data_IF_609189597311
#
_entry.id   IF_609189597311
#
_cell.length_a   1.000
_cell.length_b   1.000
_cell.length_c   1.000
_cell.angle_alpha   90.00
_cell.angle_beta   90.00
_cell.angle_gamma   90.00
#
_symmetry.space_group_name_H-M   'P 1'
#
loop_
_entity.id
_entity.type
_entity.pdbx_description
1 polymer ?
#
# COMPACT_ATOMS: atom_id res chain seq x y z
N UNK A 1 -6.44 2.49 -5.68
CA UNK A 1 -5.99 3.15 -4.10
C UNK A 1 -7.76 2.75 -3.27
N UNK A 2 -7.75 2.74 -1.98
CA UNK A 2 -9.09 2.28 -1.33
C UNK A 2 -8.91 3.88 -0.24
N UNK A 3 -10.18 4.17 0.55
CA UNK A 3 -10.56 4.78 1.82
C UNK A 3 -9.87 4.38 2.90
N UNK A 4 -9.82 4.59 4.04
CA UNK A 4 -9.28 4.82 4.91
C UNK A 4 -10.43 3.67 6.01
N UNK A 5 -11.54 4.04 5.68
CA UNK A 5 -12.79 3.34 6.06
C UNK A 5 -13.39 1.83 5.33
N UNK A 6 -12.67 1.99 4.10
CA UNK A 6 -12.29 0.43 3.37
C UNK A 6 -11.33 -0.46 3.82
N UNK A 7 -10.54 0.09 4.04
CA UNK A 7 -8.94 -0.67 4.41
C UNK A 7 -9.23 -1.26 5.98
N UNK A 8 -9.71 0.01 6.79
CA UNK A 8 -10.09 -0.59 8.08
C UNK A 8 -11.17 -2.05 8.06
N UNK A 9 -12.29 -1.58 7.33
CA UNK A 9 -13.49 -2.76 7.12
C UNK A 9 -12.26 -3.72 6.46
N UNK A 10 -11.47 -3.72 5.61
CA UNK A 10 -11.14 -4.90 4.85
C UNK A 10 -10.14 -5.99 6.00
N UNK A 11 -9.60 -4.92 6.87
CA UNK A 11 -8.28 -5.23 7.58
C UNK A 11 -9.42 -6.05 8.84
N UNK A 12 -10.55 -5.89 9.26
CA UNK A 12 -11.36 -6.44 10.45
C UNK A 12 -11.94 -7.02 9.99
N UNK A 13 -12.02 -7.77 8.83
CA UNK A 13 -12.67 -8.83 8.08
C UNK A 13 -11.99 -9.79 7.32
N UNK A 14 -10.66 -9.62 7.67
CA UNK A 14 -9.46 -10.06 7.23
C UNK A 14 -9.16 -11.70 7.82
N UNK A 15 -9.79 -12.90 6.73
CA UNK A 15 -8.80 -13.91 7.19
C UNK A 15 -7.96 -14.76 6.24
N UNK A 16 -7.59 -14.48 5.01
CA UNK A 16 -6.66 -14.52 4.44
C UNK A 16 -5.31 -14.84 5.16
N UNK A 17 -5.09 -13.05 5.01
CA UNK A 17 -3.69 -12.61 4.84
C UNK A 17 -3.05 -13.12 6.54
N UNK A 18 -2.29 -12.81 6.76
CA UNK A 18 -1.16 -12.67 8.49
C UNK A 18 -1.33 -11.19 8.96
N UNK A 19 -1.57 -10.31 7.79
CA UNK A 19 -1.88 -8.94 8.02
C UNK A 19 -1.74 -8.17 7.13
N UNK A 20 -2.79 -7.47 7.22
CA UNK A 20 -2.92 -6.09 6.15
C UNK A 20 -2.73 -4.70 6.65
N UNK A 21 -1.57 -3.97 5.81
CA UNK A 21 -1.28 -2.71 6.10
C UNK A 21 -2.21 -1.86 4.73
N UNK A 22 -2.31 -0.73 4.93
CA UNK A 22 -2.48 0.18 4.20
C UNK A 22 -1.16 1.78 4.28
N UNK A 23 -1.04 2.64 3.25
CA UNK A 23 -0.33 3.40 3.36
C UNK A 23 -0.26 3.98 1.95
N UNK A 24 0.20 5.84 2.35
CA UNK A 24 0.06 6.56 0.85
C UNK A 24 1.56 6.94 0.80
N UNK A 25 2.26 6.88 -0.54
CA UNK A 25 3.19 7.06 -0.72
C UNK A 25 3.69 8.53 -0.76
N UNK A 26 4.90 9.08 -1.23
CA UNK A 26 5.15 10.26 -1.70
C UNK A 26 4.23 11.65 -0.97
N UNK A 27 4.24 11.77 0.32
CA UNK A 27 3.77 12.54 0.98
C UNK A 27 5.06 13.85 0.93
N UNK A 28 4.69 15.07 0.45
CA UNK A 28 5.99 16.41 0.72
C UNK A 28 5.34 16.96 1.69
N UNK A 29 6.73 17.02 2.72
CA UNK A 29 6.57 17.92 3.91
C UNK A 29 8.03 18.35 3.68
N UNK A 30 7.48 19.95 4.59
CA UNK A 30 8.84 20.47 4.96
C UNK A 30 9.09 19.68 5.84
N UNK A 31 10.51 19.92 6.29
CA UNK A 31 11.70 19.83 7.72
C UNK A 31 11.55 20.81 8.48
N UNK A 32 11.39 20.81 9.39
CA UNK A 32 11.73 21.98 10.09
C UNK A 32 13.16 22.10 10.44
N UNK A 33 13.72 23.31 11.59
CA UNK A 33 14.59 23.46 11.92
C UNK A 33 15.44 25.16 11.21
N UNK A 34 17.05 24.64 11.91
CA UNK A 34 17.49 25.67 10.98
C UNK A 34 18.04 26.24 9.67
N UNK A 35 17.97 25.12 8.86
CA UNK A 35 17.88 25.10 7.39
C UNK A 35 16.39 24.29 7.23
N UNK A 36 15.57 24.60 7.30
CA UNK A 36 14.27 23.82 6.07
C UNK A 36 14.61 23.15 4.99
N UNK A 37 13.98 22.08 4.96
CA UNK A 37 14.45 21.36 3.65
C UNK A 37 13.04 20.32 2.74
N UNK A 38 12.63 20.51 1.96
CA UNK A 38 11.55 19.26 1.63
C UNK A 38 12.14 17.88 1.50
N UNK A 39 10.96 16.97 2.46
CA UNK A 39 11.22 15.58 2.07
C UNK A 39 10.60 15.09 2.12
N UNK A 40 10.20 13.81 1.05
CA UNK A 40 9.51 12.46 0.93
C UNK A 40 9.14 11.83 1.88
N UNK A 41 7.58 12.22 2.74
CA UNK A 41 7.44 10.70 3.34
C UNK A 41 6.43 9.63 3.04
N UNK A 42 5.81 9.04 3.97
CA UNK A 42 4.39 8.29 3.86
C UNK A 42 3.61 8.21 5.12
N UNK A 43 2.71 8.02 4.94
CA UNK A 43 1.49 7.93 5.48
C UNK A 43 0.95 6.43 6.00
N UNK A 44 1.25 6.09 6.89
CA UNK A 44 1.23 4.34 7.03
C UNK A 44 0.25 4.28 7.93
N UNK A 45 -0.54 2.84 8.08
CA UNK A 45 -0.69 2.39 9.26
C UNK A 45 -0.30 1.90 10.32
N UNK A 46 -0.52 1.80 11.34
CA UNK A 46 -0.26 1.84 12.50
C UNK A 46 0.53 0.28 12.77
N UNK A 47 0.03 -0.60 12.41
CA UNK A 47 0.81 -1.99 12.03
C UNK A 47 1.92 -1.90 10.81
N UNK A 48 1.93 -0.68 9.94
CA UNK A 48 2.51 -1.27 8.66
C UNK A 48 3.86 -1.65 9.21
N UNK A 49 4.50 -1.37 9.94
CA UNK A 49 6.11 -2.42 10.45
C UNK A 49 5.90 -3.72 11.25
N UNK A 50 4.77 -3.51 11.56
CA UNK A 50 4.25 -5.14 12.06
C UNK A 50 4.17 -5.95 11.12
N UNK A 51 3.60 -5.70 9.84
CA UNK A 51 3.33 -5.86 8.61
C UNK A 51 3.93 -5.88 7.50
N UNK A 52 5.42 -5.29 7.96
CA UNK A 52 6.52 -5.22 7.04
C UNK A 52 7.17 -6.71 7.69
N UNK A 53 7.01 -6.80 9.25
CA UNK A 53 8.48 -7.40 10.23
C UNK A 53 9.82 -6.53 10.05
N UNK A 54 10.03 -5.30 9.91
CA UNK A 54 10.54 -4.22 9.85
C UNK A 54 10.63 -4.26 11.24
N UNK A 55 12.18 -4.34 11.88
CA UNK A 55 12.20 -4.13 13.23
C UNK A 55 13.41 -2.79 12.84
N UNK A 56 12.84 -1.68 14.11
CA UNK A 56 13.68 -0.36 13.82
C UNK A 56 15.44 -0.57 14.56
N UNK A 57 16.24 0.14 13.19
CA UNK A 57 17.67 -0.09 14.29
C UNK A 57 17.67 0.53 15.48
N UNK A 58 16.73 1.93 15.81
CA UNK A 58 16.78 1.98 17.13
C UNK A 58 15.00 3.07 17.68
N UNK A 59 14.77 2.49 18.91
CA UNK A 59 13.71 3.51 19.30
C UNK A 59 12.39 2.07 19.08
N UNK A 60 11.17 2.06 18.93
CA UNK A 60 10.09 1.69 18.25
C UNK A 60 9.41 1.50 17.25
N UNK A 61 8.94 1.58 16.87
CA UNK A 61 7.71 1.78 15.65
C UNK A 61 6.30 1.54 16.32
N UNK A 62 5.35 2.23 15.09
CA UNK A 62 4.47 2.16 15.43
C UNK A 62 3.31 1.22 16.28
N UNK A 63 2.65 1.20 17.17
CA UNK A 63 1.63 0.32 17.65
C UNK A 63 0.56 0.82 17.99
N UNK A 64 -0.78 0.00 17.52
CA UNK A 64 -2.28 0.72 17.53
C UNK A 64 -2.75 1.68 18.26
N UNK A 65 -2.50 1.90 19.78
CA UNK A 65 -2.70 2.92 20.64
C UNK A 65 -1.94 4.42 19.58
N UNK A 66 -1.35 4.25 18.91
CA UNK A 66 -0.97 5.38 18.09
C UNK A 66 -1.63 6.00 17.59
N UNK A 67 -2.44 4.98 16.69
CA UNK A 67 -3.91 5.64 15.89
C UNK A 67 -4.79 5.21 16.93
N UNK A 68 -4.83 5.55 17.69
CA UNK A 68 -6.24 5.50 18.32
C UNK A 68 -7.35 6.43 18.08
N UNK A 69 -6.96 7.72 17.76
CA UNK A 69 -8.11 8.51 16.87
C UNK A 69 -7.02 9.47 15.62
N UNK A 70 -8.20 10.07 15.22
CA UNK A 70 -7.30 11.59 13.84
C UNK A 70 -6.73 12.16 14.92
N UNK A 71 -5.83 12.64 14.52
CA UNK A 71 -4.57 13.72 15.18
C UNK A 71 -4.14 13.34 16.63
N UNK A 72 -4.65 12.46 17.27
CA UNK A 72 -4.07 12.11 18.50
C UNK A 72 -2.48 11.82 18.96
N UNK A 73 -1.81 11.08 18.33
CA UNK A 73 -0.94 10.88 18.48
C UNK A 73 0.28 11.26 17.27
N UNK A 74 0.83 12.35 17.97
CA UNK A 74 1.96 13.14 16.26
C UNK A 74 3.05 12.06 16.78
N UNK A 75 3.54 11.50 15.79
CA UNK A 75 4.52 10.15 16.33
C UNK A 75 4.64 9.91 14.91
N UNK A 76 6.62 9.66 14.76
CA UNK A 76 7.39 9.77 13.40
C UNK A 76 8.22 8.38 13.68
N UNK A 77 8.73 8.12 12.67
CA UNK A 77 9.77 6.94 12.61
C UNK A 77 10.09 7.20 11.66
N UNK A 78 12.04 7.74 11.88
CA UNK A 78 12.66 8.00 10.20
C UNK A 78 13.28 7.55 9.85
N UNK A 79 13.92 7.22 8.80
CA UNK A 79 14.79 6.49 7.52
C UNK A 79 16.08 6.13 8.29
N UNK A 80 16.95 5.79 8.76
CA UNK A 80 18.17 5.70 8.45
C UNK A 80 19.14 6.63 8.00
N UNK A 81 18.70 6.73 6.46
CA UNK A 81 19.38 8.18 5.86
C UNK A 81 19.21 9.68 5.85
N UNK A 82 17.82 10.02 6.11
CA UNK A 82 17.46 11.00 6.89
C UNK A 82 18.42 11.26 8.80
N UNK A 83 18.35 10.27 9.56
CA UNK A 83 19.04 10.25 10.78
C UNK A 83 20.44 10.12 10.44
N UNK A 84 20.71 10.37 9.93
CA UNK A 84 22.33 10.12 9.63
C UNK A 84 22.81 11.44 9.31
N UNK A 85 22.37 11.82 8.02
CA UNK A 85 22.42 13.22 7.02
C UNK A 85 22.15 14.36 8.04
N UNK A 86 20.52 14.41 8.59
CA UNK A 86 20.01 15.51 9.01
C UNK A 86 20.35 15.99 10.74
N UNK A 87 20.56 14.71 11.57
CA UNK A 87 20.88 14.60 12.91
C UNK A 87 22.00 13.52 12.79
N UNK A 88 22.77 13.62 12.36
CA UNK A 88 24.38 13.51 12.72
C UNK A 88 24.19 11.96 13.32
N UNK A 89 22.66 11.05 13.08
CA UNK A 89 23.06 9.65 13.49
C UNK A 89 22.95 9.57 15.23
N UNK A 90 22.67 11.15 15.62
CA UNK A 90 22.57 10.96 16.80
C UNK A 90 21.24 10.52 17.88
N UNK A 91 21.80 9.07 18.76
CA UNK A 91 20.69 7.93 19.12
C UNK A 91 20.15 9.04 20.66
N UNK A 92 19.97 9.95 20.88
CA UNK A 92 18.93 11.00 21.29
C UNK A 92 18.01 11.64 20.33
N UNK A 93 17.92 11.44 19.45
CA UNK A 93 16.87 11.89 18.51
C UNK A 93 15.42 11.02 18.55
N UNK A 94 15.41 9.90 19.05
CA UNK A 94 14.57 9.53 19.80
C UNK A 94 13.69 9.91 21.15
N UNK A 95 12.23 10.25 21.22
CA UNK A 95 11.52 11.23 22.22
C UNK A 95 11.93 12.52 22.04
N UNK A 96 12.78 13.31 20.92
CA UNK A 96 12.43 14.78 20.16
C UNK A 96 11.90 14.97 19.04
N UNK A 97 11.34 16.35 19.30
CA UNK A 97 10.27 16.93 18.46
C UNK A 97 11.16 17.34 17.22
N UNK A 98 10.62 16.47 16.20
CA UNK A 98 11.11 17.53 14.81
C UNK A 98 10.03 18.29 14.29
N UNK A 99 9.42 19.13 13.23
CA UNK A 99 8.47 19.87 12.68
C UNK A 99 8.32 19.30 11.00
N UNK A 100 6.95 19.09 11.04
CA UNK A 100 6.54 18.53 9.46
C UNK A 100 5.52 19.01 9.60
N UNK A 101 5.66 20.17 8.45
CA UNK A 101 4.71 21.05 7.76
C UNK A 101 4.38 22.00 8.92
N UNK A 102 4.86 22.11 9.77
CA UNK A 102 4.76 23.04 11.22
C UNK A 102 4.05 22.38 12.23
N UNK A 103 3.39 21.34 11.87
CA UNK A 103 3.37 20.07 13.03
C UNK A 103 4.17 19.66 13.40
N UNK A 104 4.46 19.28 15.07
CA UNK A 104 5.76 18.46 16.17
C UNK A 104 4.82 17.33 16.08
N UNK A 105 6.30 16.35 15.48
CA UNK A 105 5.84 15.08 15.54
C UNK A 105 7.33 14.64 17.07
N UNK A 106 7.08 13.86 17.40
CA UNK A 106 8.11 13.28 17.97
C UNK A 106 8.66 11.64 17.69
N UNK A 107 9.33 11.81 17.34
CA UNK A 107 10.93 10.89 17.13
C UNK A 107 10.32 9.39 17.48
N UNK A 108 10.03 8.38 16.80
CA UNK A 108 9.61 7.24 17.98
C UNK A 108 10.90 6.19 17.89
N UNK A 109 11.29 6.09 16.92
CA UNK A 109 12.24 5.41 15.96
C UNK A 109 13.05 5.68 15.01
N UNK A 110 13.81 4.54 14.60
CA UNK A 110 14.79 5.09 12.97
C UNK A 110 14.60 3.57 12.59
N UNK A 111 14.20 3.55 11.20
CA UNK A 111 13.83 2.20 10.50
C UNK A 111 15.00 1.51 10.04
N UNK A 112 14.98 0.08 10.20
CA UNK A 112 16.31 -0.79 10.01
C UNK A 112 16.92 0.15 8.78
N UNK A 113 18.31 0.17 8.56
CA UNK A 113 19.29 0.12 7.30
C UNK A 113 19.13 -0.16 6.23
N UNK A 114 18.68 0.42 5.34
CA UNK A 114 18.59 0.08 3.96
C UNK A 114 17.02 0.46 3.76
N UNK A 115 16.08 0.26 4.78
CA UNK A 115 14.49 0.10 4.29
C UNK A 115 13.95 1.45 3.92
N UNK A 116 13.96 1.68 2.97
CA UNK A 116 13.22 2.89 2.18
C UNK A 116 11.79 2.90 1.79
N UNK A 117 10.97 2.13 2.66
CA UNK A 117 9.44 2.28 2.09
C UNK A 117 9.57 0.78 0.58
N UNK A 118 8.17 0.53 0.29
CA UNK A 118 7.40 -0.01 -0.69
C UNK A 118 7.33 0.58 -1.68
N UNK A 119 7.96 1.96 -2.46
CA UNK A 119 8.26 2.26 -3.19
C UNK A 119 9.67 2.87 -4.26
N UNK A 120 9.60 2.79 -5.25
CA UNK A 120 10.95 2.86 -5.64
C UNK A 120 11.57 4.50 -5.19
N UNK A 121 10.86 5.50 -4.87
CA UNK A 121 11.14 6.73 -4.25
C UNK A 121 11.52 5.87 -2.54
N UNK A 122 12.40 6.41 -2.12
CA UNK A 122 12.70 6.25 -0.53
C UNK A 122 11.86 7.13 0.29
N UNK A 123 11.21 6.93 1.09
CA UNK A 123 10.39 7.98 2.24
C UNK A 123 11.60 8.03 3.45
N UNK A 124 11.81 9.13 3.89
CA UNK A 124 12.48 10.43 4.56
C UNK A 124 12.00 9.98 6.17
N UNK A 125 10.31 9.71 6.31
CA UNK A 125 9.97 9.35 7.57
C UNK A 125 8.69 8.56 6.84
N UNK A 126 8.15 8.35 8.27
CA UNK A 126 6.48 7.41 7.78
C UNK A 126 5.62 8.22 9.26
N UNK A 127 4.43 8.47 9.05
CA UNK A 127 3.80 9.01 9.71
C UNK A 127 2.48 8.20 10.04
N UNK A 128 1.57 8.33 11.37
CA UNK A 128 0.06 7.28 11.29
C UNK A 128 -0.26 7.97 10.33
N UNK A 129 -1.57 7.46 9.57
CA UNK A 129 -2.07 7.74 8.54
C UNK A 129 -3.49 8.72 9.28
N UNK A 130 -3.32 8.39 10.35
CA UNK A 130 -4.31 9.15 11.39
C UNK A 130 -3.82 10.77 11.88
N UNK A 131 -2.75 11.46 10.97
CA UNK A 131 -2.17 12.20 11.29
C UNK A 131 -2.32 13.15 10.16
N UNK A 132 -3.02 12.12 9.06
CA UNK A 132 -3.42 13.48 7.83
C UNK A 132 -3.88 14.47 7.60
N UNK A 133 -4.43 15.00 8.87
CA UNK A 133 -4.87 16.42 8.79
C UNK A 133 -3.56 17.38 9.06
N UNK A 134 -2.67 17.30 9.89
CA UNK A 134 -1.65 17.61 10.27
C UNK A 134 -0.41 17.94 9.42
N UNK A 135 -0.21 17.04 8.57
CA UNK A 135 0.12 16.73 7.72
C UNK A 135 -0.09 17.73 6.08
N UNK A 136 -1.37 17.38 6.02
CA UNK A 136 -2.08 18.08 4.82
C UNK A 136 -3.37 18.54 5.45
N UNK A 137 -2.99 19.83 5.85
CA UNK A 137 -4.30 20.55 6.26
C UNK A 137 -5.05 20.96 5.81
N UNK A 138 -5.55 20.64 4.06
CA UNK A 138 -6.14 21.43 2.94
C UNK A 138 -6.64 20.36 2.79
N UNK A 139 -6.61 18.81 2.93
CA UNK A 139 -6.81 18.03 2.30
C UNK A 139 -7.84 17.59 3.40
N UNK A 140 -8.89 16.71 3.44
CA UNK A 140 -10.07 16.32 3.77
C UNK A 140 -10.13 14.42 3.60
N UNK A 141 -8.67 13.88 3.66
CA UNK A 141 -8.42 12.35 3.10
C UNK A 141 -8.73 11.09 4.22
N UNK A 142 -8.48 11.45 5.13
CA UNK A 142 -8.91 10.53 6.31
C UNK A 142 -9.94 10.24 6.32
N UNK A 143 -10.58 10.70 7.08
CA UNK A 143 -12.55 10.75 6.62
C UNK A 143 -13.38 11.17 5.54
N UNK A 144 -12.71 11.09 4.60
CA UNK A 144 -13.91 11.11 3.58
C UNK A 144 -13.81 9.62 2.54
N UNK A 145 -14.53 9.10 3.01
CA UNK A 145 -14.80 7.43 2.31
C UNK A 145 -15.15 7.48 1.05
N UNK A 146 -15.75 8.57 0.20
CA UNK A 146 -15.51 8.48 -1.32
C UNK A 146 -14.03 8.59 -1.68
N UNK A 147 -12.96 8.92 -1.29
CA UNK A 147 -11.46 9.07 -1.64
C UNK A 147 -10.75 7.97 -1.52
N UNK A 148 -10.53 7.49 -2.13
CA UNK A 148 -9.65 6.30 -2.41
C UNK A 148 -7.99 6.73 -2.75
N UNK A 149 -6.90 6.48 -1.45
CA UNK A 149 -5.68 7.24 -1.60
C UNK A 149 -5.18 6.56 -1.01
N UNK A 150 -5.34 5.37 -0.21
CA UNK A 150 -4.31 4.26 0.28
C UNK A 150 -3.76 2.97 -0.79
N UNK A 151 -2.79 2.98 -0.44
CA UNK A 151 -2.68 1.52 -1.03
C UNK A 151 -2.32 0.74 0.00
N UNK A 152 -3.09 -0.53 -0.62
CA UNK A 152 -3.41 -1.72 0.32
C UNK A 152 -2.70 -2.83 0.12
N UNK A 153 -1.91 -3.57 1.19
CA UNK A 153 -1.07 -4.50 0.88
C UNK A 153 -1.31 -5.68 2.08
N UNK A 154 -1.62 -7.14 1.52
CA UNK A 154 -1.39 -8.25 2.50
C UNK A 154 -0.58 -8.83 2.94
N UNK A 155 0.06 -9.18 4.03
CA UNK A 155 1.35 -10.56 3.81
C UNK A 155 0.69 -11.97 3.86
N UNK A 156 1.18 -12.86 2.72
CA UNK A 156 0.39 -13.78 3.08
C UNK A 156 1.01 -14.63 4.47
N UNK A 157 -0.18 -15.80 4.64
CA UNK A 157 0.18 -16.02 5.81
C UNK A 157 1.53 -17.55 5.67
N UNK A 158 2.44 -17.61 6.21
CA UNK A 158 3.42 -18.79 6.03
C UNK A 158 2.61 -19.82 5.62
N UNK A 159 2.86 -20.96 4.78
CA UNK A 159 2.66 -21.67 3.85
C UNK A 159 1.23 -22.12 2.93
N UNK A 160 0.59 -20.64 3.22
CA UNK A 160 -0.69 -20.30 2.17
C UNK A 160 0.28 -19.67 0.62
N UNK A 161 0.20 -20.39 0.02
CA UNK A 161 0.64 -19.61 -1.25
C UNK A 161 -0.49 -19.01 -2.66
N UNK A 162 -0.44 -18.51 -3.11
CA UNK A 162 -1.71 -17.66 -3.63
C UNK A 162 -2.70 -18.50 -4.28
N UNK A 163 -2.14 -19.57 -4.71
CA UNK A 163 -3.29 -20.28 -5.24
C UNK A 163 -3.98 -21.17 -3.67
N UNK A 164 -3.70 -21.58 -2.72
CA UNK A 164 -4.79 -22.06 -1.55
C UNK A 164 -5.34 -20.75 -1.30
N UNK A 165 -4.92 -19.38 -0.95
CA UNK A 165 -5.58 -18.59 -0.31
C UNK A 165 -6.56 -17.86 -0.92
N UNK A 166 -6.91 -18.29 -2.19
CA UNK A 166 -8.14 -17.88 -2.86
C UNK A 166 -9.12 -18.87 -3.28
N UNK A 167 -8.87 -19.98 -2.58
CA UNK A 167 -9.24 -21.31 -3.23
C UNK A 167 -9.24 -21.35 -4.83
N UNK A 168 -8.03 -21.17 -5.51
CA UNK A 168 -7.67 -21.37 -7.08
C UNK A 168 -6.73 -22.38 -7.04
N UNK A 169 -7.47 -23.54 -7.68
CA UNK A 169 -6.60 -24.58 -8.29
C UNK A 169 -5.28 -23.81 -9.12
N UNK A 170 -4.31 -24.53 -9.51
CA UNK A 170 -3.48 -23.98 -10.02
C UNK A 170 -3.68 -24.63 -11.71
N UNK A 171 -4.72 -25.04 -11.56
CA UNK A 171 -4.99 -25.52 -13.26
C UNK A 171 -6.03 -23.79 -13.38
N UNK A 172 -6.91 -23.34 -12.72
CA UNK A 172 -7.30 -21.84 -12.58
C UNK A 172 -6.54 -20.82 -13.43
N UNK A 173 -5.60 -20.79 -12.50
CA UNK A 173 -4.27 -19.46 -12.79
C UNK A 173 -3.83 -19.94 -14.09
N UNK A 174 -3.24 -21.09 -14.50
CA UNK A 174 -2.96 -21.79 -15.73
C UNK A 174 -3.50 -21.22 -17.04
N UNK A 175 -4.79 -21.93 -16.46
CA UNK A 175 -5.99 -21.78 -17.43
C UNK A 175 -6.28 -19.86 -17.78
N UNK A 176 -5.91 -19.29 -17.42
CA UNK A 176 -6.65 -18.05 -17.20
C UNK A 176 -6.61 -17.06 -18.52
N UNK A 177 -5.12 -17.62 -19.16
CA UNK A 177 -4.64 -16.65 -21.03
C UNK A 177 -5.71 -18.11 -21.84
N UNK A 178 -6.89 -18.99 -21.54
CA UNK A 178 -7.49 -19.81 -22.24
C UNK A 178 -8.47 -19.87 -21.53
N UNK A 179 -9.09 -18.51 -20.40
CA UNK A 179 -10.44 -18.98 -19.88
C UNK A 179 -11.64 -19.29 -20.58
N UNK A 180 -12.03 -18.85 -21.58
CA UNK A 180 -13.02 -19.09 -22.53
C UNK A 180 -13.48 -20.74 -22.81
N UNK A 181 -12.15 -20.93 -23.07
CA UNK A 181 -12.09 -22.70 -23.11
C UNK A 181 -12.04 -23.76 -22.12
N UNK A 182 -12.51 -22.92 -20.77
CA UNK A 182 -12.28 -24.18 -19.64
C UNK A 182 -13.35 -23.88 -19.15
N UNK A 183 -14.05 -25.08 -18.14
CA UNK A 183 -15.01 -25.39 -17.48
C UNK A 183 -14.95 -24.68 -16.06
N UNK A 184 -14.39 -24.01 -15.71
CA UNK A 184 -14.00 -23.29 -14.52
C UNK A 184 -14.41 -22.21 -13.58
N UNK A 185 -14.69 -21.29 -14.78
CA UNK A 185 -14.81 -19.99 -14.62
C UNK A 185 -16.35 -19.70 -14.44
N UNK A 186 -16.87 -19.24 -13.28
CA UNK A 186 -17.88 -19.03 -13.39
C UNK A 186 -19.31 -17.81 -14.16
N UNK A 187 -20.48 -17.43 -14.50
CA UNK A 187 -20.44 -16.45 -15.68
C UNK A 187 -20.47 -15.09 -15.30
N UNK A 188 -20.25 -15.12 -13.85
CA UNK A 188 -20.01 -13.60 -13.41
C UNK A 188 -17.86 -13.78 -13.41
N UNK A 189 -17.58 -14.39 -13.47
CA UNK A 189 -15.91 -14.40 -13.29
C UNK A 189 -15.85 -13.89 -14.83
N UNK A 190 -16.50 -15.20 -16.32
CA UNK A 190 -16.44 -14.96 -17.39
C UNK A 190 -17.18 -13.09 -18.00
N UNK A 191 -18.08 -12.52 -17.64
CA UNK A 191 -18.08 -11.21 -17.87
C UNK A 191 -17.37 -10.55 -16.92
N UNK A 192 -16.22 -10.44 -15.79
CA UNK A 192 -15.61 -9.86 -15.43
C UNK A 192 -14.56 -9.91 -16.41
N UNK A 193 -13.58 -10.97 -16.39
CA UNK A 193 -12.69 -10.99 -17.76
C UNK A 193 -13.01 -10.70 -19.13
N UNK A 194 -14.34 -11.10 -19.58
CA UNK A 194 -14.39 -9.84 -20.75
C UNK A 194 -14.54 -8.30 -20.61
N UNK A 195 -15.33 -8.03 -19.41
CA UNK A 195 -14.81 -6.19 -19.38
C UNK A 195 -13.32 -6.09 -19.23
N UNK A 196 -12.25 -6.71 -18.64
CA UNK A 196 -11.34 -6.62 -18.32
C UNK A 196 -10.45 -6.48 -19.48
N UNK A 197 -10.89 -7.33 -20.29
CA UNK A 197 -10.38 -7.59 -21.95
C UNK A 197 -10.39 -6.20 -22.97
N UNK A 198 -11.91 -6.10 -22.38
CA UNK A 198 -12.67 -5.06 -22.98
C UNK A 198 -11.88 -3.57 -22.93
N UNK A 199 -11.72 -3.39 -21.86
CA UNK A 199 -10.93 -1.94 -21.51
C UNK A 199 -9.37 -2.08 -21.59
N UNK A 200 -9.12 -3.08 -21.32
CA UNK A 200 -7.66 -2.93 -21.75
C UNK A 200 -7.06 -2.87 -22.66
N UNK A 201 -7.74 -3.35 -24.01
CA UNK A 201 -8.03 -3.06 -25.23
C UNK A 201 -8.84 -2.15 -25.65
N UNK A 202 -9.12 -0.72 -25.09
CA UNK A 202 -10.04 -0.07 -25.24
C UNK A 202 -10.16 0.84 -26.51
N UNK A 203 -8.86 1.16 -26.59
CA UNK A 203 -8.03 1.99 -28.03
C UNK A 203 -8.37 0.95 -29.25
N UNK A 204 -8.47 -0.29 -28.77
CA UNK A 204 -9.31 -1.00 -30.44
C UNK A 204 -10.44 -1.39 -30.42
N UNK A 205 -11.41 -1.81 -29.07
CA UNK A 205 -12.92 -2.06 -29.22
C UNK A 205 -13.25 -1.37 -28.50
N UNK A 206 -12.99 0.13 -27.92
CA UNK A 206 -14.14 1.14 -27.60
C UNK A 206 -15.41 0.37 -26.44
N UNK A 207 -14.63 -0.54 -25.99
CA UNK A 207 -15.68 -1.44 -25.62
C UNK A 207 -17.04 -1.25 -25.87
N UNK A 208 -17.53 -2.39 -26.34
CA UNK A 208 -18.63 -2.66 -27.20
C UNK A 208 -19.66 -2.60 -25.71
N UNK A 209 -20.73 -2.06 -26.68
CA UNK A 209 -22.17 -2.33 -25.55
C UNK A 209 -22.82 -3.74 -24.99
N UNK A 210 -22.37 -5.17 -26.13
CA UNK A 210 -22.91 -6.17 -25.89
C UNK A 210 -21.99 -6.45 -24.22
N UNK A 211 -20.68 -6.13 -24.23
CA UNK A 211 -19.94 -6.66 -23.03
C UNK A 211 -20.02 -5.57 -21.96
N UNK A 212 -20.48 -4.45 -21.90
CA UNK A 212 -21.42 -3.54 -21.00
C UNK A 212 -22.12 -3.78 -20.40
N UNK A 213 -23.31 -4.42 -21.39
CA UNK A 213 -24.69 -4.80 -20.72
C UNK A 213 -24.59 -6.33 -20.34
N UNK A 214 -23.58 -7.14 -20.89
CA UNK A 214 -23.53 -8.67 -20.09
C UNK A 214 -23.16 -8.12 -18.58
N UNK A 215 -21.68 -7.81 -18.44
CA UNK A 215 -21.31 -7.13 -17.03
C UNK A 215 -22.29 -6.70 -16.10
N UNK A 216 -23.38 -6.13 -16.46
CA UNK A 216 -24.08 -4.96 -15.76
C UNK A 216 -25.57 -6.51 -15.33
N UNK A 217 -25.57 -7.70 -15.65
CA UNK A 217 -26.03 -8.74 -15.56
C UNK A 217 -25.40 -9.23 -13.88
N UNK A 218 -24.44 -9.22 -13.54
CA UNK A 218 -23.40 -9.65 -12.66
C UNK A 218 -23.22 -8.71 -11.90
N UNK A 219 -22.87 -7.58 -12.12
CA UNK A 219 -22.24 -6.55 -10.95
C UNK A 219 -23.06 -5.43 -11.27
N UNK A 220 -22.94 -5.27 -9.49
CA UNK A 220 -24.08 -3.74 -9.40
C UNK A 220 -22.97 -2.31 -10.28
N UNK A 221 -23.28 -1.52 -9.77
CA UNK A 221 -22.52 0.06 -10.55
C UNK A 221 -20.88 0.69 -9.79
N UNK A 222 -21.74 0.53 -8.59
CA UNK A 222 -20.26 0.24 -7.88
C UNK A 222 -19.62 -0.94 -7.61
N UNK A 223 -20.03 -1.98 -7.88
CA UNK A 223 -18.79 -2.85 -8.52
C UNK A 223 -18.31 -3.09 -9.81
N UNK A 224 -19.10 -2.52 -10.66
CA UNK A 224 -18.27 -2.15 -11.96
C UNK A 224 -17.51 -1.37 -11.72
N UNK A 225 -17.34 0.15 -10.73
CA UNK A 225 -16.58 1.11 -11.24
C UNK A 225 -15.47 0.60 -10.60
N UNK A 226 -15.36 -0.54 -9.38
CA UNK A 226 -14.21 -1.06 -8.24
C UNK A 226 -13.73 -1.72 -9.41
N UNK A 227 -14.24 -2.68 -9.94
CA UNK A 227 -13.53 -3.52 -11.13
C UNK A 227 -12.95 -2.65 -12.32
N UNK A 228 -13.26 -1.89 -12.69
CA UNK A 228 -12.97 -1.17 -13.71
C UNK A 228 -11.79 -0.17 -13.59
N UNK A 229 -11.70 0.85 -11.69
CA UNK A 229 -10.73 1.15 -11.15
C UNK A 229 -9.58 -0.41 -10.93
N UNK A 230 -9.52 -1.62 -10.89
CA UNK A 230 -8.26 -2.61 -10.75
C UNK A 230 -8.18 -2.57 -12.20
N UNK A 231 -8.69 -2.53 -13.32
CA UNK A 231 -8.27 -3.07 -14.71
C UNK A 231 -7.56 -2.02 -15.08
N UNK A 232 -8.06 -0.65 -14.89
CA UNK A 232 -7.01 1.08 -15.14
C UNK A 232 -5.28 0.27 -14.22
N UNK A 233 -5.54 0.59 -13.07
CA UNK A 233 -4.45 0.14 -11.76
C UNK A 233 -3.58 -0.88 -12.35
N UNK A 234 -4.18 -2.06 -13.06
CA UNK A 234 -2.84 -2.87 -13.29
C UNK A 234 -2.47 -2.46 -14.68
N UNK A 235 -3.34 -1.76 -15.69
CA UNK A 235 -2.93 -1.57 -16.70
C UNK A 235 -1.63 -0.40 -16.89
N UNK A 236 -2.39 0.70 -15.54
CA UNK A 236 -1.01 1.45 -15.54
C UNK A 236 0.00 1.06 -14.93
N UNK A 237 0.31 -0.04 -13.73
CA UNK A 237 1.34 -0.90 -13.66
C UNK A 237 2.20 -1.45 -14.38
N UNK A 238 1.47 -2.35 -15.58
CA UNK A 238 1.74 -3.19 -16.64
C UNK A 238 2.90 -1.77 -17.62
N UNK A 239 2.41 -0.66 -17.72
CA UNK A 239 3.07 0.25 -19.06
C UNK A 239 4.09 0.65 -18.38
N UNK A 240 4.13 1.07 -16.66
CA UNK A 240 5.80 1.51 -16.24
C UNK A 240 6.38 0.56 -16.30
N UNK A 241 5.81 -0.78 -16.05
CA UNK A 241 7.31 -1.76 -15.69
C UNK A 241 7.61 -2.37 -17.01
N UNK A 242 7.20 -2.53 -18.07
CA UNK A 242 7.54 -2.99 -19.19
C UNK A 242 8.08 -1.59 -19.66
N UNK A 243 7.65 -0.61 -19.83
CA UNK A 243 8.86 0.45 -20.44
C UNK A 243 10.14 0.87 -19.85
N UNK A 244 9.77 0.50 -18.67
CA UNK A 244 11.22 0.84 -17.29
C UNK A 244 12.30 -0.58 -17.45
N UNK A 245 12.07 -1.63 -18.29
CA UNK A 245 12.25 -3.13 -18.71
C UNK A 245 12.57 -3.60 -16.85
N UNK A 246 11.57 -3.18 -16.19
CA UNK A 246 11.92 -4.07 -14.88
C UNK A 246 11.84 -6.08 -15.23
N UNK A 247 12.74 -6.23 -14.79
CA UNK A 247 12.75 -7.76 -14.58
C UNK A 247 12.12 -8.65 -13.81
N UNK A 248 11.38 -8.99 -14.24
CA UNK A 248 10.20 -10.07 -12.99
C UNK A 248 10.82 -11.03 -12.49
N UNK A 249 11.03 -10.76 -10.93
CA UNK A 249 11.14 -12.14 -10.27
C UNK A 249 12.42 -12.03 -9.81
N UNK A 250 13.11 -10.82 -10.25
CA UNK A 250 14.66 -10.53 -9.32
C UNK A 250 14.60 -9.72 -8.21
N UNK A 251 13.37 -9.55 -7.34
CA UNK A 251 13.13 -9.19 -6.61
C UNK A 251 13.52 -9.95 -5.51
N UNK A 252 14.47 -10.38 -4.36
CA UNK A 252 15.03 -10.81 -3.53
C UNK A 252 14.78 -10.42 -2.38
N UNK A 253 13.69 -10.84 -1.63
CA UNK A 253 14.05 -10.59 -0.10
C UNK A 253 14.74 -11.13 0.53
N UNK A 254 15.39 -10.13 1.60
CA UNK A 254 16.60 -10.58 2.49
C UNK A 254 16.24 -12.19 3.37
N UNK A 255 16.42 -13.26 3.29
CA UNK A 255 16.54 -14.26 3.67
C UNK A 255 17.24 -13.70 5.31
N UNK A 256 16.46 -13.47 6.04
CA UNK A 256 16.73 -13.54 7.52
C UNK A 256 17.63 -14.74 8.34
N UNK A 257 19.11 -14.42 8.36
CA UNK A 257 20.23 -15.24 8.54
C UNK A 257 19.62 -15.62 10.07
N UNK A 258 19.32 -16.69 10.99
CA UNK A 258 18.83 -17.59 11.71
C UNK A 258 20.09 -17.94 12.23
N UNK A 259 20.65 -16.94 13.20
CA UNK A 259 22.56 -16.94 13.97
C UNK A 259 22.03 -18.35 14.47
N UNK A 260 22.30 -19.46 14.64
CA UNK A 260 22.56 -20.46 15.18
C UNK A 260 23.34 -20.69 16.66
N UNK A 261 22.15 -20.77 17.46
CA UNK A 261 22.83 -20.92 19.20
C UNK A 261 23.00 -22.38 19.63
#
# INVERSE_FOLDING_TARGET
>A
MFSYSEYKNYRASNHFFSGMLAYAPFLEATLGGESPSQVMGAETSCNFFDVLRERPALGRTFVEADCSAPGASPVAVLSDDLWRTRFGADPLVVGKSISLNRAKFVVIGVAAPGFRGLDPWPSAFWAPVTMQKALEPDADLLLNDYTGWLAVLGRMRPGVFLERALEESEHRLYALNAWRETPFYSERERAALDWTEAVTLVSQTHVPDEVYEEVRKHFSEKELLDLTFAVVAINSWNRLAVSLRAIPGTYQGKKSSAAAS
#
